data_IF_679901450927
#
_entry.id   IF_679901450927
#
_cell.length_a   1.000
_cell.length_b   1.000
_cell.length_c   1.000
_cell.angle_alpha   90.00
_cell.angle_beta   90.00
_cell.angle_gamma   90.00
#
_symmetry.space_group_name_H-M   'P 1'
#
loop_
_entity.id
_entity.type
_entity.pdbx_description
1 polymer ?
#
# COMPACT_ATOMS: atom_id res chain seq x y z
N UNK A 1 -1.28 0.28 -31.76
CA UNK A 1 -1.07 -1.53 -31.86
C UNK A 1 -1.88 -1.28 -30.10
N UNK A 2 -3.00 -2.06 -30.44
CA UNK A 2 -3.50 -2.21 -28.80
C UNK A 2 -3.07 -3.24 -27.69
N UNK A 3 -2.74 -3.46 -27.37
CA UNK A 3 -2.32 -4.12 -26.50
C UNK A 3 -2.87 -4.86 -25.53
N UNK A 4 -3.12 -6.31 -26.55
CA UNK A 4 -4.30 -6.96 -25.55
C UNK A 4 -3.80 -7.22 -24.31
N UNK A 5 -4.42 -6.81 -23.03
CA UNK A 5 -4.49 -7.38 -21.87
C UNK A 5 -4.53 -9.03 -21.95
N UNK A 6 -3.99 -9.77 -20.77
CA UNK A 6 -3.77 -11.04 -20.98
C UNK A 6 -5.43 -11.39 -19.83
N UNK A 7 -5.61 -12.66 -20.78
CA UNK A 7 -6.81 -12.82 -19.72
C UNK A 7 -6.49 -13.28 -18.42
N UNK A 8 -8.11 -13.04 -17.75
CA UNK A 8 -7.89 -12.72 -16.10
C UNK A 8 -7.36 -14.74 -15.93
N UNK A 9 -6.63 -15.27 -14.87
CA UNK A 9 -6.45 -16.38 -14.14
C UNK A 9 -6.82 -16.79 -13.03
N UNK A 10 -6.81 -18.04 -12.80
CA UNK A 10 -7.22 -18.49 -11.35
C UNK A 10 -6.39 -18.92 -10.60
N UNK A 11 -5.80 -18.49 -9.32
CA UNK A 11 -4.63 -18.85 -9.08
C UNK A 11 -3.06 -17.80 -9.45
N UNK A 12 -2.45 -17.81 -8.42
CA UNK A 12 -0.68 -17.54 -8.35
C UNK A 12 -0.40 -18.07 -9.50
N UNK A 13 0.37 -17.76 -10.74
CA UNK A 13 1.81 -18.36 -11.21
C UNK A 13 2.65 -18.08 -10.61
N UNK A 14 3.94 -18.35 -11.24
CA UNK A 14 5.22 -18.53 -11.17
C UNK A 14 5.46 -16.33 -11.18
N UNK A 15 4.83 -16.22 -12.50
CA UNK A 15 5.10 -14.85 -12.94
C UNK A 15 4.71 -13.53 -12.01
N UNK A 16 3.33 -14.25 -11.19
CA UNK A 16 2.62 -13.06 -10.02
C UNK A 16 3.50 -13.18 -9.15
N UNK A 17 4.54 -14.62 -8.73
CA UNK A 17 4.95 -14.50 -7.15
C UNK A 17 6.70 -13.97 -7.60
N UNK A 18 7.17 -13.58 -8.65
CA UNK A 18 8.69 -13.18 -8.74
C UNK A 18 7.62 -11.36 -9.15
N UNK A 19 6.83 -11.60 -9.44
CA UNK A 19 6.64 -9.86 -9.84
C UNK A 19 6.17 -9.40 -8.54
N UNK A 20 5.46 -9.89 -7.48
CA UNK A 20 4.98 -9.44 -6.03
C UNK A 20 6.37 -8.66 -5.12
N UNK A 21 7.42 -10.18 -5.45
CA UNK A 21 8.45 -10.26 -4.35
C UNK A 21 9.51 -9.08 -5.17
N UNK A 22 9.60 -9.21 -6.62
CA UNK A 22 10.56 -8.08 -6.84
C UNK A 22 10.31 -6.49 -7.17
N UNK A 23 9.33 -6.70 -7.79
CA UNK A 23 8.68 -5.45 -8.20
C UNK A 23 8.12 -4.49 -6.86
N UNK A 24 6.94 -5.13 -6.31
CA UNK A 24 5.98 -4.67 -5.11
C UNK A 24 6.63 -5.04 -3.81
N UNK A 25 7.83 -5.74 -4.04
CA UNK A 25 8.06 -5.84 -2.14
C UNK A 25 9.43 -4.88 -2.44
N UNK A 26 11.00 -6.11 -2.50
CA UNK A 26 12.11 -5.78 -2.64
C UNK A 26 12.13 -3.82 -3.33
N UNK A 27 11.54 -4.13 -4.74
CA UNK A 27 11.33 -2.13 -5.54
C UNK A 27 10.60 -1.07 -3.85
N UNK A 28 9.67 -1.94 -4.08
CA UNK A 28 9.07 -0.63 -3.21
C UNK A 28 9.70 -0.28 -1.87
N UNK A 29 10.32 -1.33 -0.80
CA UNK A 29 11.55 -0.81 -0.08
C UNK A 29 12.32 -0.46 -0.40
N UNK A 30 13.13 -0.25 -1.39
CA UNK A 30 14.37 0.23 -1.49
C UNK A 30 13.86 1.56 -1.83
N UNK A 31 12.74 2.38 -2.27
CA UNK A 31 11.95 3.25 -2.82
C UNK A 31 11.67 3.66 -1.82
N UNK A 32 11.07 3.37 -0.38
CA UNK A 32 10.55 4.00 0.53
C UNK A 32 11.23 4.34 1.38
N UNK A 33 12.61 3.24 1.61
CA UNK A 33 13.50 3.76 2.67
C UNK A 33 14.15 4.99 1.90
N UNK A 34 14.48 5.07 0.48
CA UNK A 34 15.21 6.16 0.10
C UNK A 34 14.55 8.04 0.05
N UNK A 35 13.48 7.65 -0.19
CA UNK A 35 12.48 8.42 -0.09
C UNK A 35 12.19 9.11 1.71
N UNK A 36 12.26 8.26 2.41
CA UNK A 36 12.10 8.52 4.01
C UNK A 36 13.57 8.97 5.00
N UNK A 37 14.42 8.23 4.26
CA UNK A 37 15.95 8.82 4.69
C UNK A 37 16.01 10.22 3.82
N UNK A 38 15.90 10.82 3.08
CA UNK A 38 15.79 12.04 2.28
C UNK A 38 15.02 12.88 2.89
N UNK A 39 14.00 12.54 3.47
CA UNK A 39 12.97 13.52 4.38
C UNK A 39 13.14 13.68 5.47
N UNK A 40 14.26 12.06 6.32
CA UNK A 40 14.66 12.75 7.36
C UNK A 40 15.71 13.52 7.57
N UNK A 41 16.56 13.21 6.69
CA UNK A 41 17.86 14.18 6.20
C UNK A 41 17.26 15.69 5.98
N UNK A 42 16.47 16.20 5.23
CA UNK A 42 15.96 17.41 5.65
C UNK A 42 15.70 18.37 6.56
N UNK A 43 14.83 16.75 7.39
CA UNK A 43 14.07 17.58 8.50
C UNK A 43 15.56 17.80 9.65
N UNK A 44 16.14 17.04 10.16
CA UNK A 44 16.88 16.58 11.42
C UNK A 44 18.36 16.96 10.95
N UNK A 45 18.76 16.73 9.74
CA UNK A 45 20.30 16.66 9.52
C UNK A 45 21.49 18.41 10.20
N UNK A 46 20.67 19.81 9.62
CA UNK A 46 20.81 20.48 10.01
C UNK A 46 20.03 21.45 10.47
N UNK A 47 19.02 20.88 11.49
CA UNK A 47 18.14 21.79 12.72
C UNK A 47 18.99 21.77 14.02
N UNK A 48 18.24 22.85 14.82
CA UNK A 48 19.02 23.09 15.67
C UNK A 48 18.32 22.63 17.05
N UNK A 49 16.72 22.05 16.96
CA UNK A 49 16.11 21.55 17.97
C UNK A 49 16.31 20.18 18.27
N UNK A 50 16.27 19.37 19.31
CA UNK A 50 17.04 18.27 19.49
C UNK A 50 15.81 17.20 18.83
N UNK A 51 15.97 15.87 18.48
CA UNK A 51 15.00 15.26 18.10
C UNK A 51 14.40 14.13 19.39
N UNK A 52 13.36 14.25 19.79
CA UNK A 52 13.12 13.32 20.97
C UNK A 52 12.14 12.42 20.51
N UNK A 53 12.04 11.60 21.58
CA UNK A 53 10.67 10.45 21.05
C UNK A 53 9.47 11.32 21.31
N UNK A 54 8.99 11.75 22.43
CA UNK A 54 7.62 12.50 22.33
C UNK A 54 7.55 14.04 21.74
N UNK A 55 8.33 14.52 22.98
CA UNK A 55 8.04 16.32 22.50
C UNK A 55 8.05 16.58 21.49
N UNK A 56 7.68 17.71 20.97
CA UNK A 56 7.32 18.76 19.76
C UNK A 56 8.89 19.23 20.74
N UNK A 57 9.33 20.36 19.07
CA UNK A 57 8.56 20.00 17.93
C UNK A 57 9.09 18.98 16.58
N UNK A 58 10.52 18.26 17.33
CA UNK A 58 10.73 17.33 16.37
C UNK A 58 10.83 15.75 16.96
N UNK A 59 9.24 15.30 17.13
CA UNK A 59 8.88 13.96 18.28
C UNK A 59 8.89 13.08 16.81
N UNK A 60 9.92 11.86 17.21
CA UNK A 60 9.76 10.75 15.91
C UNK A 60 9.29 10.20 15.87
N UNK A 61 8.28 10.01 17.31
CA UNK A 61 7.13 9.29 17.58
C UNK A 61 5.67 9.62 16.73
N UNK A 62 5.70 10.72 16.65
CA UNK A 62 4.67 11.61 15.91
C UNK A 62 5.18 11.59 14.22
N UNK A 63 6.10 11.75 14.23
CA UNK A 63 6.72 11.56 12.55
C UNK A 63 6.51 10.12 11.82
N UNK A 64 6.59 9.03 12.90
CA UNK A 64 6.27 7.76 12.15
C UNK A 64 4.95 7.62 12.31
N UNK A 65 4.26 8.09 13.06
CA UNK A 65 2.91 7.66 13.21
C UNK A 65 2.50 8.53 11.78
N UNK A 66 2.49 10.01 11.48
CA UNK A 66 2.19 10.82 10.19
C UNK A 66 2.73 9.86 8.97
N UNK A 67 3.79 9.38 9.12
CA UNK A 67 4.67 8.72 8.05
C UNK A 67 3.48 7.08 7.75
N UNK A 68 3.09 6.47 8.55
CA UNK A 68 2.27 5.54 7.98
C UNK A 68 1.34 5.89 8.08
N UNK A 69 0.04 6.86 7.84
CA UNK A 69 -0.74 7.04 6.94
C UNK A 69 -0.52 8.14 6.04
N UNK A 70 0.63 8.77 4.96
CA UNK A 70 0.63 9.30 4.39
C UNK A 70 1.22 8.18 3.59
N UNK A 71 2.06 7.50 3.79
CA UNK A 71 3.07 6.44 2.44
C UNK A 71 1.89 5.23 2.68
N UNK A 72 0.81 5.01 3.26
CA UNK A 72 0.22 3.88 3.13
C UNK A 72 -1.01 4.12 2.21
N UNK A 73 -1.95 5.55 2.64
CA UNK A 73 -2.28 6.22 1.24
C UNK A 73 -1.71 6.30 0.08
N UNK A 74 -0.29 6.75 -0.06
CA UNK A 74 0.07 6.68 -1.43
C UNK A 74 0.26 5.68 -1.87
N UNK A 75 0.92 4.36 -1.15
CA UNK A 75 1.22 2.75 -1.51
C UNK A 75 -0.19 2.73 -2.15
N UNK A 76 -1.59 2.57 -1.69
CA UNK A 76 -2.51 2.36 -1.91
C UNK A 76 -3.03 2.91 -3.63
N UNK A 77 -2.04 3.93 -3.56
CA UNK A 77 -2.65 5.34 -4.68
C UNK A 77 -1.89 4.49 -6.00
N UNK A 78 -0.68 4.75 -5.92
CA UNK A 78 0.46 4.29 -6.71
C UNK A 78 0.70 3.04 -7.21
N UNK A 79 0.38 2.03 -6.43
CA UNK A 79 0.89 0.45 -6.89
C UNK A 79 -0.54 0.00 -7.80
N UNK A 80 -1.82 0.92 -6.91
CA UNK A 80 -2.71 0.70 -8.12
C UNK A 80 -2.44 0.92 -9.47
N UNK A 81 -2.13 2.33 -9.59
CA UNK A 81 -2.01 2.70 -11.08
C UNK A 81 -0.65 2.42 -11.54
N UNK A 82 0.46 1.70 -10.90
CA UNK A 82 1.68 1.07 -11.45
C UNK A 82 0.90 -0.42 -11.74
N UNK A 83 0.34 -1.52 -11.43
CA UNK A 83 -0.20 -2.67 -11.24
C UNK A 83 -1.05 -2.77 -12.77
N UNK A 84 -2.14 -1.18 -13.15
CA UNK A 84 -2.85 -1.24 -14.05
C UNK A 84 -2.34 -0.61 -15.51
N UNK A 85 -0.91 0.19 -15.08
CA UNK A 85 0.23 0.61 -15.96
C UNK A 85 0.67 -1.10 -16.65
N UNK A 86 0.91 -1.99 -16.22
CA UNK A 86 1.64 -3.45 -16.20
C UNK A 86 0.93 -4.35 -16.75
N UNK A 87 -0.28 -4.43 -16.31
CA UNK A 87 -1.34 -5.07 -16.79
C UNK A 87 -1.74 -4.51 -18.29
N UNK A 88 -1.99 -3.41 -18.47
CA UNK A 88 -2.25 -3.09 -19.86
C UNK A 88 -0.71 -3.16 -21.13
N UNK A 89 0.59 -3.31 -20.07
CA UNK A 89 2.02 -3.92 -21.01
C UNK A 89 1.73 -5.42 -21.03
N UNK A 90 0.57 -6.06 -20.52
CA UNK A 90 1.12 -7.40 -20.69
C UNK A 90 1.74 -8.06 -19.42
N UNK A 91 2.52 -7.38 -18.72
CA UNK A 91 3.81 -7.76 -17.72
C UNK A 91 3.69 -9.02 -17.10
N UNK A 92 1.94 -8.91 -16.18
CA UNK A 92 1.32 -9.67 -15.40
C UNK A 92 -0.04 -10.08 -15.86
N UNK A 93 -0.79 -11.16 -15.51
CA UNK A 93 -2.03 -11.35 -16.17
C UNK A 93 -2.82 -10.78 -14.88
N UNK A 94 -4.18 -10.25 -15.05
CA UNK A 94 -5.05 -10.05 -14.05
C UNK A 94 -5.83 -11.51 -13.44
N UNK A 95 -5.46 -11.38 -11.77
CA UNK A 95 -6.51 -12.49 -11.47
C UNK A 95 -7.90 -12.48 -11.08
N UNK A 96 -8.32 -14.04 -11.16
CA UNK A 96 -9.80 -13.95 -10.53
C UNK A 96 -10.08 -13.96 -8.76
N UNK A 97 -11.04 -13.47 -8.36
CA UNK A 97 -11.22 -14.18 -6.84
C UNK A 97 -11.57 -15.27 -6.98
N UNK A 98 -10.95 -16.41 -5.55
CA UNK A 98 -11.87 -17.67 -5.51
C UNK A 98 -13.11 -17.67 -5.77
N UNK A 99 -13.80 -18.69 -5.76
CA UNK A 99 -14.89 -18.88 -5.31
C UNK A 99 -15.49 -18.79 -4.05
N UNK A 100 -14.70 -19.56 -2.87
CA UNK A 100 -15.02 -19.69 -1.59
C UNK A 100 -14.63 -18.33 -0.75
N UNK A 101 -14.61 -17.56 -1.50
CA UNK A 101 -13.62 -15.71 -0.42
C UNK A 101 -15.17 -15.51 -0.18
N UNK A 102 -14.83 -14.92 1.31
CA UNK A 102 -15.84 -14.51 2.52
C UNK A 102 -16.16 -13.19 1.62
N UNK A 103 -17.31 -12.60 2.45
CA UNK A 103 -18.09 -11.22 1.98
C UNK A 103 -16.85 -10.33 2.01
N UNK A 104 -16.42 -10.29 3.37
CA UNK A 104 -15.24 -9.45 4.28
C UNK A 104 -14.04 -9.20 2.37
N UNK A 105 -13.57 -10.15 2.02
CA UNK A 105 -12.89 -10.06 1.62
C UNK A 105 -12.89 -9.12 0.03
N UNK A 106 -14.19 -10.19 -0.61
CA UNK A 106 -15.42 -9.80 -1.68
C UNK A 106 -15.31 -7.97 -1.23
N UNK A 107 -15.58 -7.69 -0.30
CA UNK A 107 -15.72 -5.97 0.07
C UNK A 107 -14.39 -5.33 0.33
N UNK A 108 -13.56 -5.74 0.78
CA UNK A 108 -12.27 -5.44 0.72
C UNK A 108 -11.75 -5.11 -0.81
N UNK A 109 -11.41 -5.85 -1.38
CA UNK A 109 -10.82 -5.83 -2.67
C UNK A 109 -12.04 -5.16 -4.00
N UNK A 110 -13.12 -4.38 -3.36
CA UNK A 110 -14.43 -3.71 -3.95
C UNK A 110 -14.94 -3.99 -4.94
N UNK A 111 -15.01 -5.53 -4.83
CA UNK A 111 -16.17 -6.42 -5.90
C UNK A 111 -17.59 -6.04 -5.96
N UNK A 112 -18.14 -5.22 -4.96
CA UNK A 112 -19.39 -5.13 -4.46
C UNK A 112 -19.34 -3.69 -5.91
N UNK A 113 -18.48 -2.58 -6.00
CA UNK A 113 -18.32 -1.66 -7.14
C UNK A 113 -18.19 -1.95 -8.21
N UNK A 114 -18.01 -2.92 -8.77
CA UNK A 114 -17.86 -3.86 -10.04
C UNK A 114 -19.57 -4.43 -10.43
N UNK A 115 -19.93 -5.00 -9.87
CA UNK A 115 -21.28 -5.09 -9.68
C UNK A 115 -22.21 -3.81 -9.65
N UNK A 116 -22.22 -3.17 -8.66
CA UNK A 116 -22.60 -1.60 -9.04
C UNK A 116 -22.49 -0.82 -10.07
N UNK A 117 -22.08 -1.25 -11.43
CA UNK A 117 -21.93 -0.90 -13.24
C UNK A 117 -21.67 1.06 -13.12
N UNK A 118 -20.63 1.29 -12.90
CA UNK A 118 -20.68 2.84 -13.50
C UNK A 118 -19.57 3.71 -12.62
N UNK A 119 -19.69 3.35 -10.90
CA UNK A 119 -18.64 4.22 -10.31
C UNK A 119 -17.38 4.13 -9.92
N UNK A 120 -16.84 4.02 -11.02
CA UNK A 120 -15.19 3.66 -10.49
C UNK A 120 -14.27 4.63 -10.24
N UNK A 121 -14.31 5.60 -9.07
CA UNK A 121 -13.64 6.58 -8.73
C UNK A 121 -12.82 6.71 -7.65
N UNK A 122 -11.82 7.24 -7.40
CA UNK A 122 -10.68 7.19 -6.13
C UNK A 122 -11.50 7.24 -4.62
N UNK A 123 -12.38 8.19 -4.74
CA UNK A 123 -13.32 8.33 -3.62
C UNK A 123 -13.77 7.04 -2.70
N UNK A 124 -14.21 5.71 -3.53
CA UNK A 124 -14.69 4.71 -3.44
C UNK A 124 -14.23 3.90 -2.42
N UNK A 125 -12.32 4.29 -2.82
CA UNK A 125 -11.82 3.25 -1.91
C UNK A 125 -11.17 3.59 -0.71
N UNK A 126 -11.82 5.07 -0.21
CA UNK A 126 -11.27 5.52 0.92
C UNK A 126 -11.31 5.06 2.58
N UNK A 127 -12.34 3.44 2.25
CA UNK A 127 -13.15 3.28 3.67
C UNK A 127 -11.90 2.17 3.76
N UNK A 128 -11.43 1.10 2.39
CA UNK A 128 -10.47 0.18 2.21
C UNK A 128 -9.13 0.97 2.80
N UNK A 129 -8.82 1.96 1.99
CA UNK A 129 -7.38 2.79 2.39
C UNK A 129 -7.44 3.11 3.70
N UNK A 130 -8.67 3.62 4.37
CA UNK A 130 -8.82 3.95 6.43
C UNK A 130 -8.49 2.15 7.41
N UNK A 131 -9.22 1.19 6.29
CA UNK A 131 -8.56 0.47 7.37
C UNK A 131 -7.38 -0.39 7.10
N UNK A 132 -7.10 -0.43 5.68
CA UNK A 132 -5.32 -0.81 5.56
C UNK A 132 -4.11 0.46 6.41
N UNK A 133 -4.61 1.27 6.42
CA UNK A 133 -3.77 2.44 7.07
C UNK A 133 -4.45 2.01 9.06
N UNK A 134 -5.80 2.36 9.21
CA UNK A 134 -5.55 1.47 10.83
C UNK A 134 -4.60 0.26 11.37
N UNK A 135 -4.74 -0.75 10.23
CA UNK A 135 -4.58 -1.97 10.49
C UNK A 135 -2.82 -2.14 10.52
N UNK A 136 -2.33 -1.25 9.32
CA UNK A 136 -0.84 -1.21 9.56
C UNK A 136 -0.74 0.16 10.84
N UNK A 137 -1.27 0.76 11.05
CA UNK A 137 -1.15 1.74 12.27
C UNK A 137 -0.95 0.96 13.34
N UNK A 138 -1.95 0.19 13.92
CA UNK A 138 -2.24 -0.93 15.24
C UNK A 138 -0.83 -1.69 15.47
N UNK A 139 -0.29 -2.14 14.18
CA UNK A 139 0.61 -3.01 14.15
C UNK A 139 1.99 -2.73 14.33
N UNK A 140 2.63 -1.91 13.58
CA UNK A 140 3.73 -0.73 13.49
C UNK A 140 4.55 0.15 14.37
N UNK A 141 3.02 0.75 14.57
CA UNK A 141 3.10 1.49 15.51
C UNK A 141 3.80 1.38 16.96
N UNK A 142 2.78 0.59 17.57
CA UNK A 142 3.24 -0.04 18.91
C UNK A 142 4.90 -1.01 18.91
N UNK A 143 5.14 -1.29 18.18
CA UNK A 143 6.22 -2.18 17.46
C UNK A 143 7.38 -1.12 17.11
N UNK A 144 7.55 -0.27 16.84
CA UNK A 144 8.06 1.19 16.40
C UNK A 144 8.48 2.09 18.07
N UNK A 145 7.69 2.00 18.64
CA UNK A 145 7.81 2.76 20.53
C UNK A 145 8.13 1.89 21.33
N UNK A 146 8.26 0.15 20.76
CA UNK A 146 8.90 -0.72 21.57
C UNK A 146 10.50 -0.65 21.24
N UNK A 147 10.83 -0.31 20.11
CA UNK A 147 12.01 -0.14 19.85
C UNK A 147 12.68 0.63 19.98
N UNK A 148 12.01 2.14 20.23
CA UNK A 148 12.78 3.60 20.81
C UNK A 148 12.85 3.54 22.20
N UNK A 149 11.86 2.82 22.54
CA UNK A 149 12.11 2.80 24.37
C UNK A 149 13.08 1.42 24.33
N UNK A 150 13.03 0.76 23.86
CA UNK A 150 14.91 -0.12 24.05
C UNK A 150 15.85 0.54 23.58
N UNK A 151 15.93 1.40 22.56
CA UNK A 151 16.98 1.98 22.03
C UNK A 151 17.68 2.59 22.81
N UNK A 152 16.79 3.39 23.66
CA UNK A 152 17.11 4.19 24.82
C UNK A 152 17.57 3.87 25.84
N UNK A 153 17.12 2.23 26.06
CA UNK A 153 17.82 1.76 27.39
C UNK A 153 18.99 0.97 26.94
N UNK A 154 19.31 0.95 26.06
CA UNK A 154 20.77 0.94 25.55
C UNK A 154 21.67 1.74 25.09
N UNK A 155 21.68 2.83 25.64
CA UNK A 155 22.54 4.10 25.37
C UNK A 155 22.58 4.93 24.32
N UNK A 156 22.19 4.46 23.15
CA UNK A 156 21.50 5.46 21.59
C UNK A 156 20.19 6.43 22.74
N UNK A 157 20.71 7.36 22.75
CA UNK A 157 20.22 8.88 23.07
C UNK A 157 19.76 8.73 24.45
N UNK A 158 21.44 8.77 25.26
CA UNK A 158 21.41 8.98 26.59
C UNK A 158 21.82 9.81 26.90
N UNK A 159 21.27 10.90 26.16
CA UNK A 159 21.07 12.93 26.20
C UNK A 159 20.16 12.72 27.62
N UNK A 160 20.77 14.00 28.25
CA UNK A 160 20.55 14.48 29.80
C UNK A 160 19.24 13.66 29.93
N UNK A 161 19.04 12.89 31.04
CA UNK A 161 18.16 12.10 31.53
C UNK A 161 17.20 13.08 32.58
N UNK A 162 16.83 14.70 31.66
CA UNK A 162 16.05 15.31 32.99
C UNK A 162 14.65 14.38 33.29
N UNK A 163 14.10 14.39 34.51
CA UNK A 163 13.06 14.09 34.96
C UNK A 163 11.84 14.63 34.04
N UNK A 164 11.93 14.92 33.53
CA UNK A 164 10.68 16.07 32.50
C UNK A 164 11.10 15.54 31.42
N UNK A 165 12.27 15.07 30.88
CA UNK A 165 12.51 14.33 29.64
C UNK A 165 12.38 12.66 30.19
N UNK A 166 10.68 11.97 29.67
CA UNK A 166 11.12 10.57 29.11
C UNK A 166 11.36 10.31 27.78
N UNK A 167 11.61 10.91 27.62
CA UNK A 167 11.95 10.91 25.77
C UNK A 167 13.56 11.25 25.35
N UNK A 168 14.00 9.93 25.24
CA UNK A 168 15.70 9.95 25.22
C UNK A 168 15.81 10.90 23.92
N UNK A 169 17.20 11.42 23.66
CA UNK A 169 17.79 12.26 22.30
C UNK A 169 18.35 11.75 21.32
N UNK A 170 17.91 11.77 20.29
CA UNK A 170 17.98 10.73 19.23
C UNK A 170 19.01 12.20 18.15
N UNK A 171 19.75 12.80 18.85
CA UNK A 171 20.14 13.78 17.87
C UNK A 171 21.39 13.05 17.12
N UNK A 172 21.55 11.44 17.30
CA UNK A 172 23.02 11.16 16.92
C UNK A 172 23.03 10.62 14.97
N UNK A 173 23.77 11.74 14.13
CA UNK A 173 23.58 11.50 12.98
C UNK A 173 24.69 10.74 12.46
N UNK A 174 24.02 9.70 11.69
CA UNK A 174 22.44 9.48 10.56
C UNK A 174 21.41 9.00 11.80
N UNK A 175 21.61 8.49 13.07
CA UNK A 175 20.32 7.61 13.31
C UNK A 175 18.61 8.11 13.22
N UNK A 176 18.16 9.16 13.26
CA UNK A 176 16.91 9.37 13.07
C UNK A 176 16.77 8.90 11.48
N UNK A 177 17.75 9.37 10.63
CA UNK A 177 17.61 9.12 8.88
C UNK A 177 17.54 7.77 8.78
N UNK A 178 18.73 6.71 9.32
CA UNK A 178 18.80 5.17 9.24
C UNK A 178 17.26 4.65 9.66
N UNK A 179 17.22 5.55 10.64
CA UNK A 179 15.66 4.74 11.66
C UNK A 179 14.42 4.51 10.28
N UNK A 180 14.47 6.40 10.21
CA UNK A 180 12.68 6.40 8.97
C UNK A 180 13.09 5.53 7.92
N UNK A 181 14.30 5.41 7.20
CA UNK A 181 14.38 4.55 6.19
C UNK A 181 14.21 3.19 6.52
N UNK A 182 14.96 2.72 7.43
CA UNK A 182 14.45 1.25 7.57
C UNK A 182 12.99 0.87 7.90
N UNK A 183 12.32 1.77 8.92
CA UNK A 183 11.25 2.02 9.04
C UNK A 183 10.43 1.83 8.15
N UNK A 184 10.61 3.38 6.95
CA UNK A 184 9.87 3.08 6.20
C UNK A 184 9.97 1.90 5.06
N UNK A 185 11.00 1.13 4.67
CA UNK A 185 11.65 -0.08 4.17
C UNK A 185 10.68 -1.23 4.96
N UNK A 186 10.28 -1.48 6.28
CA UNK A 186 9.52 -2.45 6.81
C UNK A 186 7.72 -1.99 6.01
N UNK A 187 7.76 -1.07 6.22
CA UNK A 187 6.36 -0.60 5.97
C UNK A 187 6.03 -0.47 4.35
N UNK A 188 7.05 -0.45 3.59
CA UNK A 188 7.33 -1.22 1.79
C UNK A 188 6.65 -2.49 1.79
N UNK A 189 7.00 -3.57 2.87
CA UNK A 189 6.58 -5.34 2.89
C UNK A 189 5.27 -5.07 3.18
N UNK A 190 3.78 -4.27 2.85
CA UNK A 190 2.51 -4.41 2.86
C UNK A 190 2.15 -3.83 0.94
N UNK A 191 3.40 -3.58 0.32
CA UNK A 191 2.32 -2.82 -0.85
C UNK A 191 2.40 -4.30 -1.79
N UNK A 192 3.17 -5.42 -1.75
CA UNK A 192 2.79 -6.87 -2.31
C UNK A 192 1.07 -7.08 -2.25
N UNK A 193 0.80 -7.04 -1.13
CA UNK A 193 -0.76 -6.96 -0.46
C UNK A 193 -1.80 -6.25 -1.30
N UNK A 194 -1.62 -4.49 -1.24
CA UNK A 194 -2.32 -3.71 -2.74
C UNK A 194 -1.91 -4.54 -4.23
N UNK A 195 -0.87 -4.45 -4.50
CA UNK A 195 -0.88 -4.83 -5.62
C UNK A 195 -2.32 -5.98 -6.22
N UNK A 196 -1.91 -7.43 -5.21
CA UNK A 196 -2.24 -8.35 -5.29
C UNK A 196 -3.79 -8.24 -5.58
N UNK A 197 -4.43 -7.10 -4.34
CA UNK A 197 -5.84 -6.64 -4.25
C UNK A 197 -6.66 -5.94 -5.60
N UNK A 198 -5.00 -5.19 -6.06
CA UNK A 198 -5.33 -4.79 -7.61
C UNK A 198 -5.60 -5.53 -8.83
N UNK A 199 -4.51 -6.71 -8.61
CA UNK A 199 -4.58 -7.48 -9.81
C UNK A 199 -6.07 -8.61 -9.88
N UNK A 200 -6.54 -8.91 -8.46
CA UNK A 200 -7.87 -9.36 -8.28
C UNK A 200 -9.19 -8.15 -9.34
N UNK A 201 -9.11 -7.25 -8.07
CA UNK A 201 -9.91 -6.13 -8.96
C UNK A 201 -10.09 -6.02 -10.22
N UNK A 202 -8.55 -5.66 -11.17
CA UNK A 202 -8.83 -5.53 -12.43
C UNK A 202 -9.84 -6.51 -13.27
N UNK A 203 -9.19 -8.43 -12.65
CA UNK A 203 -9.59 -9.07 -13.42
C UNK A 203 -10.93 -9.53 -13.13
N UNK A 204 -11.54 -9.41 -12.31
CA UNK A 204 -12.88 -9.34 -12.22
C UNK A 204 -13.60 -8.04 -12.53
N UNK A 205 -13.14 -7.10 -12.72
CA UNK A 205 -13.62 -5.89 -13.56
C UNK A 205 -13.65 -6.31 -15.23
N UNK A 206 -12.23 -7.02 -15.58
CA UNK A 206 -12.41 -7.57 -16.88
C UNK A 206 -13.73 -8.70 -17.26
N UNK A 207 -13.71 -9.47 -16.03
CA UNK A 207 -14.41 -10.75 -16.81
C UNK A 207 -16.18 -10.21 -16.65
N UNK A 208 -16.38 -8.83 -15.56
CA UNK A 208 -18.18 -8.30 -15.70
C UNK A 208 -17.67 -7.77 -17.23
N UNK A 209 -17.34 -6.87 -17.83
CA UNK A 209 -17.37 -6.65 -18.95
C UNK A 209 -17.53 -7.21 -19.97
N UNK A 210 -16.84 -8.35 -20.04
CA UNK A 210 -17.00 -9.79 -21.05
C UNK A 210 -17.99 -10.29 -20.86
N UNK A 211 -18.81 -10.69 -19.86
CA UNK A 211 -20.04 -11.52 -19.59
C UNK A 211 -21.31 -10.45 -20.07
N UNK A 212 -20.66 -8.78 -19.98
CA UNK A 212 -22.04 -8.17 -20.24
C UNK A 212 -22.30 -7.87 -21.92
N UNK A 213 -20.93 -7.61 -22.61
CA UNK A 213 -20.96 -7.74 -23.81
C UNK A 213 -21.80 -8.84 -24.46
N UNK A 214 -21.29 -10.11 -24.57
CA UNK A 214 -22.18 -11.39 -24.38
C UNK A 214 -23.60 -11.58 -24.27
N UNK A 215 -23.96 -10.62 -23.67
CA UNK A 215 -25.43 -10.93 -22.72
C UNK A 215 -26.15 -10.05 -24.22
N UNK A 216 -25.24 -8.76 -24.05
CA UNK A 216 -26.27 -7.52 -25.37
C UNK A 216 -26.54 -8.20 -26.32
N UNK A 217 -25.00 -8.98 -26.74
CA UNK A 217 -25.61 -9.51 -28.31
C UNK A 217 -26.12 -10.37 -28.47
N UNK A 218 -26.19 -11.54 -27.85
CA UNK A 218 -27.49 -12.56 -27.80
C UNK A 218 -28.76 -11.94 -27.58
N UNK A 219 -29.74 -11.21 -26.57
CA UNK A 219 -30.47 -10.06 -26.50
C UNK A 219 -30.91 -9.68 -28.49
N UNK A 220 -30.23 -8.93 -29.29
CA UNK A 220 -30.02 -8.60 -30.07
C UNK A 220 -30.51 -8.99 -31.37
N UNK A 221 -29.77 -10.51 -31.26
CA UNK A 221 -30.29 -11.42 -32.23
C UNK A 221 -31.64 -12.11 -32.11
N UNK A 222 -32.04 -12.29 -30.86
CA UNK A 222 -33.12 -12.94 -30.48
C UNK A 222 -34.56 -12.01 -30.69
N UNK A 223 -34.13 -10.76 -30.68
CA UNK A 223 -35.09 -9.78 -31.38
C UNK A 223 -35.42 -9.60 -32.63
N UNK A 224 -34.33 -9.96 -33.33
CA UNK A 224 -33.62 -9.59 -34.92
C UNK A 224 -34.70 -10.66 -35.69
N UNK A 225 -34.93 -11.86 -34.55
CA UNK A 225 -35.74 -12.99 -35.62
C UNK A 225 -37.06 -12.96 -35.25
N UNK A 226 -37.63 -12.68 -34.16
CA UNK A 226 -39.14 -11.64 -33.95
C UNK A 226 -39.76 -11.45 -35.17
N UNK A 227 -39.03 -10.26 -35.48
CA UNK A 227 -39.61 -9.56 -36.65
C UNK A 227 -39.42 -10.06 -38.21
N UNK A 228 -39.44 -11.08 -38.38
CA UNK A 228 -39.66 -11.89 -39.89
C UNK A 228 -40.84 -12.90 -39.66
#
# INVERSE_FOLDING_TARGET
MTAKTKAPVYGLTTRHIVYLIFMHTIGAMILDAGINFGLATAMYKNNKNPVYIWPLPNTLAGDMAVTIIIQQTLTWILDRLAVRGDLKKGLVAPLRMPSDASSLVRWFVGLEDVKAAGKTGLVFHFKRVAVYVVATFLIYWPITIGILYGLKSGHVGAGVADETHAAGEFNLWPFPQIFKGVYSAALGLTTPFVSYVTLIYVGETQAASSGAVSVSTTTEDEESKDTN
#
